data_IF_731342234730
#
_entry.id   IF_731342234730
#
_cell.length_a   1.000
_cell.length_b   1.000
_cell.length_c   1.000
_cell.angle_alpha   90.00
_cell.angle_beta   90.00
_cell.angle_gamma   90.00
#
_symmetry.space_group_name_H-M   'P 1'
#
loop_
_entity.id
_entity.type
_entity.pdbx_description
1 polymer ?
#
# COMPACT_ATOMS: atom_id res chain seq x y z
N UNK A 1 3.93 26.60 35.15
CA UNK A 1 4.34 26.37 34.72
C UNK A 1 4.07 27.16 32.91
N UNK A 2 4.82 27.62 32.37
CA UNK A 2 4.17 28.20 31.25
C UNK A 2 4.00 27.81 30.09
N UNK A 3 2.56 27.87 29.15
CA UNK A 3 2.28 26.97 28.55
C UNK A 3 3.08 28.14 27.09
N UNK A 4 3.20 27.07 26.38
CA UNK A 4 3.79 27.64 24.60
C UNK A 4 2.73 27.52 24.03
N UNK A 5 2.33 28.47 23.36
CA UNK A 5 1.53 28.33 22.19
C UNK A 5 1.99 27.69 21.21
N UNK A 6 1.03 27.24 19.87
CA UNK A 6 1.32 27.25 18.59
C UNK A 6 2.76 28.03 17.68
N UNK A 7 2.51 29.22 18.05
CA UNK A 7 2.91 30.53 17.22
C UNK A 7 4.73 30.11 17.71
N UNK A 8 5.12 30.12 18.93
CA UNK A 8 5.95 30.02 19.46
C UNK A 8 7.13 28.40 19.33
N UNK A 9 6.15 27.80 18.80
CA UNK A 9 6.67 26.68 18.12
C UNK A 9 7.09 26.59 16.36
N UNK A 10 6.49 27.42 16.18
CA UNK A 10 7.00 28.03 14.51
C UNK A 10 8.16 28.63 14.50
N UNK A 11 8.09 29.76 15.28
CA UNK A 11 9.16 30.54 15.27
C UNK A 11 10.68 30.14 15.85
N UNK A 12 10.12 28.93 16.66
CA UNK A 12 11.81 28.05 16.74
C UNK A 12 12.17 27.11 15.42
N UNK A 13 11.38 26.53 14.69
CA UNK A 13 11.69 26.20 13.60
C UNK A 13 11.46 24.43 13.57
N UNK A 14 10.81 24.31 14.74
CA UNK A 14 10.63 22.84 15.12
C UNK A 14 9.52 22.40 14.60
N UNK A 15 9.03 22.73 13.88
CA UNK A 15 7.62 22.61 12.37
C UNK A 15 7.71 22.91 11.77
N UNK A 16 8.16 22.13 10.43
CA UNK A 16 8.75 22.54 8.63
C UNK A 16 7.12 23.04 8.51
N UNK A 17 7.57 24.73 7.77
CA UNK A 17 6.53 25.73 7.23
C UNK A 17 5.91 24.35 5.49
N UNK A 18 4.60 24.08 6.01
CA UNK A 18 3.45 23.17 5.38
C UNK A 18 3.26 22.89 4.10
N UNK A 19 3.08 24.68 3.47
CA UNK A 19 1.87 25.25 3.05
C UNK A 19 2.32 26.05 1.61
N UNK A 20 3.05 26.29 1.54
CA UNK A 20 3.37 27.78 -0.05
C UNK A 20 3.34 26.61 -1.37
N UNK A 21 4.36 25.59 -1.81
CA UNK A 21 4.77 25.40 -2.61
C UNK A 21 3.79 24.30 -3.15
N UNK A 22 3.46 23.13 -2.38
CA UNK A 22 2.42 22.32 -2.85
C UNK A 22 1.17 22.46 -3.16
N UNK A 23 0.77 23.41 -2.51
CA UNK A 23 -0.42 23.84 -3.12
C UNK A 23 -1.22 24.66 -4.34
N UNK A 24 0.67 25.57 -4.57
CA UNK A 24 0.27 26.60 -6.02
C UNK A 24 0.20 25.10 -6.96
N UNK A 25 1.64 24.45 -6.89
CA UNK A 25 1.22 23.52 -8.00
C UNK A 25 0.23 22.25 -8.38
N UNK A 26 -0.28 22.40 -6.98
CA UNK A 26 -2.11 21.30 -7.35
C UNK A 26 -2.79 22.73 -8.46
N UNK A 27 -3.00 23.54 -7.63
CA UNK A 27 -3.80 24.75 -8.28
C UNK A 27 -3.77 25.03 -9.98
N UNK A 28 -2.51 25.24 -10.64
CA UNK A 28 -2.38 25.00 -11.18
C UNK A 28 -2.28 23.99 -12.21
N UNK A 29 -1.96 22.62 -11.73
CA UNK A 29 -2.74 21.13 -12.80
C UNK A 29 -4.06 21.50 -12.82
N UNK A 30 -4.84 21.90 -11.37
CA UNK A 30 -6.04 21.72 -12.02
C UNK A 30 -6.87 22.58 -12.93
N UNK A 31 -6.44 23.63 -13.00
CA UNK A 31 -6.60 24.81 -13.89
C UNK A 31 -5.96 24.62 -15.31
N UNK A 32 -5.13 23.66 -15.51
CA UNK A 32 -5.01 23.43 -16.96
C UNK A 32 -5.92 22.07 -17.36
N UNK A 33 -6.28 21.34 -16.47
CA UNK A 33 -7.45 20.07 -16.68
C UNK A 33 -8.87 20.58 -16.41
N UNK A 34 -9.00 21.85 -16.21
CA UNK A 34 -10.18 22.38 -16.39
C UNK A 34 -10.97 22.76 -17.97
N UNK A 35 -9.23 23.78 -18.56
CA UNK A 35 -8.95 24.41 -19.75
C UNK A 35 -9.00 23.32 -20.47
N UNK A 36 -8.39 22.14 -20.48
CA UNK A 36 -8.10 20.74 -21.29
C UNK A 36 -9.46 20.33 -21.28
N UNK A 37 -10.35 19.71 -20.08
CA UNK A 37 -11.95 19.70 -20.59
C UNK A 37 -13.03 20.57 -20.88
N UNK A 38 -12.88 21.94 -20.98
CA UNK A 38 -13.70 22.84 -21.63
C UNK A 38 -13.39 22.59 -22.97
N UNK A 39 -12.09 23.00 -23.71
CA UNK A 39 -11.77 22.54 -25.23
C UNK A 39 -12.43 21.13 -25.56
N UNK A 40 -12.25 20.08 -24.81
CA UNK A 40 -12.82 18.49 -25.39
C UNK A 40 -14.12 18.50 -25.69
N UNK A 41 -14.77 19.41 -24.36
CA UNK A 41 -16.16 19.65 -24.78
C UNK A 41 -16.76 20.48 -25.46
N UNK A 42 -15.88 21.52 -26.10
CA UNK A 42 -16.67 21.77 -27.15
C UNK A 42 -16.51 22.01 -28.44
N UNK A 43 -15.14 20.66 -28.44
CA UNK A 43 -14.88 19.86 -29.80
C UNK A 43 -15.63 18.72 -30.23
N UNK A 44 -16.47 18.31 -28.90
CA UNK A 44 -17.62 17.24 -29.04
C UNK A 44 -19.19 17.98 -29.47
N UNK A 45 -19.02 19.51 -28.77
CA UNK A 45 -20.51 19.99 -29.35
C UNK A 45 -20.40 20.07 -30.75
N UNK A 46 -18.87 20.35 -31.55
CA UNK A 46 -18.78 20.87 -32.75
C UNK A 46 -18.91 19.39 -33.98
N UNK A 47 -19.53 18.31 -33.40
CA UNK A 47 -19.32 17.05 -34.20
C UNK A 47 -18.09 16.46 -34.26
N UNK A 48 -17.19 17.15 -33.60
CA UNK A 48 -15.66 15.92 -33.59
C UNK A 48 -15.34 15.19 -32.87
N UNK A 49 -15.05 14.13 -33.19
CA UNK A 49 -14.86 12.34 -32.35
C UNK A 49 -13.31 12.72 -32.19
N UNK A 50 -13.42 12.60 -30.28
CA UNK A 50 -12.40 12.88 -29.52
C UNK A 50 -11.67 11.57 -29.39
N UNK A 51 -10.10 11.99 -29.46
CA UNK A 51 -9.27 10.63 -29.68
C UNK A 51 -9.52 9.86 -28.55
N UNK A 52 -10.02 8.79 -29.02
CA UNK A 52 -9.94 7.78 -27.55
C UNK A 52 -8.75 7.63 -27.03
N UNK A 53 -8.79 7.80 -25.87
CA UNK A 53 -8.37 7.73 -24.52
C UNK A 53 -6.88 7.08 -24.30
N UNK A 54 -5.45 7.11 -24.23
CA UNK A 54 -4.87 5.89 -24.35
C UNK A 54 -5.45 5.18 -22.94
N UNK A 55 -5.04 3.82 -23.34
CA UNK A 55 -5.49 2.33 -22.59
C UNK A 55 -4.40 2.71 -21.31
N UNK A 56 -4.77 3.16 -20.12
CA UNK A 56 -3.81 3.54 -18.83
C UNK A 56 -2.97 2.01 -18.54
N UNK A 57 -1.82 1.91 -18.76
CA UNK A 57 -1.08 0.66 -18.71
C UNK A 57 -1.17 0.00 -17.20
N UNK A 58 -1.77 -1.35 -17.55
CA UNK A 58 -1.75 -2.15 -16.14
C UNK A 58 -1.14 -2.04 -15.53
N UNK A 59 -0.58 -1.84 -13.93
CA UNK A 59 0.64 -1.13 -13.34
C UNK A 59 0.92 -2.82 -12.55
N UNK A 60 1.76 -3.67 -13.32
CA UNK A 60 2.13 -4.73 -13.32
C UNK A 60 3.09 -4.95 -11.78
N UNK A 61 4.12 -3.70 -11.24
CA UNK A 61 4.89 -4.15 -10.34
C UNK A 61 4.29 -4.76 -9.19
N UNK A 62 2.74 -4.48 -8.59
CA UNK A 62 2.95 -5.08 -7.43
C UNK A 62 2.66 -6.79 -7.44
N UNK A 63 1.97 -7.14 -8.21
CA UNK A 63 1.41 -8.23 -8.84
C UNK A 63 3.00 -9.21 -9.15
N UNK A 64 4.05 -8.72 -9.87
CA UNK A 64 4.73 -8.94 -9.92
C UNK A 64 6.18 -9.49 -8.77
N UNK A 65 5.66 -8.83 -7.72
CA UNK A 65 6.22 -8.81 -6.26
C UNK A 65 5.41 -9.89 -5.77
N UNK A 66 4.43 -9.91 -5.55
CA UNK A 66 3.12 -10.77 -5.54
C UNK A 66 3.86 -12.33 -5.53
N UNK A 67 3.81 -12.60 -7.01
CA UNK A 67 3.98 -13.88 -7.77
C UNK A 67 5.84 -14.11 -7.31
N UNK A 68 6.50 -13.29 -6.99
CA UNK A 68 7.70 -13.99 -6.50
C UNK A 68 7.74 -14.33 -5.15
N UNK A 69 7.25 -13.34 -4.44
CA UNK A 69 7.22 -13.91 -2.97
C UNK A 69 5.96 -15.55 -2.78
N UNK A 70 5.70 -15.28 -3.40
CA UNK A 70 4.66 -16.62 -3.34
C UNK A 70 5.44 -18.03 -3.48
N UNK A 71 5.86 -17.95 -4.52
CA UNK A 71 6.52 -18.70 -5.70
C UNK A 71 8.39 -18.70 -4.24
N UNK A 72 8.90 -18.03 -4.11
CA UNK A 72 10.21 -18.09 -3.52
C UNK A 72 9.28 -19.16 -1.92
N UNK A 73 8.45 -18.63 -1.48
CA UNK A 73 7.82 -19.04 0.02
C UNK A 73 7.27 -20.64 0.03
N UNK A 74 6.91 -20.73 -1.51
CA UNK A 74 6.35 -22.37 -1.83
C UNK A 74 7.90 -23.16 -1.72
N UNK A 75 8.84 -22.65 -2.61
CA UNK A 75 9.98 -23.22 -2.96
C UNK A 75 10.27 -23.89 -1.30
N UNK A 76 10.34 -22.84 -0.75
CA UNK A 76 11.21 -22.71 0.53
C UNK A 76 10.23 -23.83 1.51
N UNK A 77 9.35 -23.55 1.62
CA UNK A 77 8.30 -24.03 2.51
C UNK A 77 7.27 -25.11 2.69
N UNK A 78 6.95 -25.55 1.26
CA UNK A 78 5.60 -25.80 1.03
C UNK A 78 5.82 -27.07 1.40
N UNK A 79 6.57 -28.10 1.78
CA UNK A 79 6.52 -29.21 2.61
C UNK A 79 6.12 -29.06 4.18
N UNK A 80 6.40 -27.97 4.83
CA UNK A 80 5.88 -28.06 6.16
C UNK A 80 4.56 -26.80 6.13
N UNK A 81 4.40 -26.25 5.22
CA UNK A 81 3.33 -25.29 5.21
C UNK A 81 2.62 -25.14 3.34
N UNK A 82 1.97 -26.09 3.04
CA UNK A 82 1.51 -25.84 1.37
C UNK A 82 0.70 -24.78 1.35
N UNK A 83 -0.18 -25.06 2.69
CA UNK A 83 -1.58 -23.95 2.20
C UNK A 83 -1.77 -23.01 3.27
N UNK A 84 -0.58 -22.69 3.42
CA UNK A 84 -0.49 -21.57 5.00
C UNK A 84 -0.17 -20.36 4.31
N UNK A 85 0.25 -19.85 2.82
CA UNK A 85 0.25 -18.55 2.75
C UNK A 85 -1.14 -18.52 1.88
N UNK A 86 -1.51 -17.48 1.97
CA UNK A 86 -2.88 -17.60 1.33
C UNK A 86 -2.77 -15.95 0.98
N UNK A 87 -3.39 -15.81 -0.16
CA UNK A 87 -3.52 -14.47 -1.06
C UNK A 87 -5.07 -13.92 -0.73
N UNK A 88 -5.10 -12.65 -0.30
CA UNK A 88 -6.35 -12.01 -0.11
C UNK A 88 -6.23 -11.38 -0.84
N UNK A 89 -7.74 -11.71 -1.96
CA UNK A 89 -7.89 -10.74 -3.06
C UNK A 89 -9.04 -9.31 -3.10
N UNK A 90 -8.67 -8.29 -1.94
CA UNK A 90 -9.31 -7.71 -1.11
C UNK A 90 -9.33 -6.10 -2.54
N UNK A 91 -8.19 -6.20 -3.34
CA UNK A 91 -7.80 -4.70 -4.04
C UNK A 91 -8.17 -4.52 -5.37
N UNK A 92 -9.24 -5.26 -5.81
CA UNK A 92 -9.63 -5.68 -7.22
C UNK A 92 -10.83 -4.57 -7.80
N UNK A 93 -10.13 -3.67 -8.95
CA UNK A 93 -11.22 -2.34 -9.42
C UNK A 93 -12.62 -3.10 -9.58
N UNK A 94 -13.40 -2.47 -9.27
CA UNK A 94 -14.72 -3.10 -9.67
C UNK A 94 -14.69 -2.28 -11.33
N UNK A 95 -15.00 -3.89 -12.30
CA UNK A 95 -15.48 -3.41 -13.83
C UNK A 95 -16.48 -3.21 -14.19
N UNK A 96 -16.85 -2.25 -15.09
CA UNK A 96 -18.11 -2.53 -15.34
C UNK A 96 -18.79 -0.95 -15.99
N UNK A 97 -20.31 -0.72 -15.95
CA UNK A 97 -20.53 0.90 -15.27
C UNK A 97 -21.17 1.02 -14.24
N UNK A 98 -21.27 2.44 -13.73
CA UNK A 98 -21.39 3.19 -12.53
C UNK A 98 -22.37 2.05 -11.37
N UNK A 99 -23.33 1.39 -11.98
CA UNK A 99 -24.60 0.76 -11.76
C UNK A 99 -24.25 -0.35 -11.26
N UNK A 100 -23.25 -1.07 -12.13
CA UNK A 100 -22.30 -2.32 -12.14
C UNK A 100 -21.58 -2.26 -10.63
N UNK A 101 -21.11 -1.21 -11.01
CA UNK A 101 -19.76 -1.36 -9.55
C UNK A 101 -20.42 -0.82 -8.39
N UNK A 102 -21.44 0.20 -8.30
CA UNK A 102 -22.12 0.43 -7.18
C UNK A 102 -22.85 -1.16 -6.42
N UNK A 103 -23.32 -1.93 -7.25
CA UNK A 103 -24.03 -3.18 -6.98
C UNK A 103 -23.13 -3.81 -6.16
N UNK A 104 -21.86 -4.03 -7.48
CA UNK A 104 -21.07 -5.51 -6.88
C UNK A 104 -20.15 -4.62 -5.71
N UNK A 105 -19.89 -3.41 -5.45
CA UNK A 105 -19.25 -3.11 -4.45
C UNK A 105 -20.52 -3.49 -2.84
N UNK A 106 -21.59 -2.71 -3.13
CA UNK A 106 -22.71 -2.97 -2.09
C UNK A 106 -22.73 -4.90 -1.60
N UNK A 107 -22.93 -5.79 -2.60
CA UNK A 107 -22.57 -7.25 -2.38
C UNK A 107 -20.89 -7.35 -1.78
N UNK A 108 -20.11 -7.22 -2.35
CA UNK A 108 -18.96 -7.48 -1.46
C UNK A 108 -18.77 -7.08 -0.07
N UNK A 109 -19.17 -5.73 0.41
CA UNK A 109 -19.45 -5.51 1.93
C UNK A 109 -20.65 -6.03 2.42
N UNK A 110 -21.51 -6.79 1.81
CA UNK A 110 -22.62 -7.48 2.40
C UNK A 110 -21.78 -9.21 2.60
N UNK A 111 -21.55 -9.47 1.72
CA UNK A 111 -20.41 -10.65 1.85
C UNK A 111 -19.25 -10.68 2.58
N UNK A 112 -19.01 -9.13 3.78
CA UNK A 112 -17.84 -8.92 4.53
C UNK A 112 -16.60 -9.05 4.06
N UNK A 113 -16.39 -8.74 2.42
CA UNK A 113 -15.04 -8.13 1.82
C UNK A 113 -14.95 -6.67 2.86
N UNK A 114 -13.26 -6.45 3.77
CA UNK A 114 -13.01 -5.67 4.04
C UNK A 114 -11.75 -4.86 3.46
N UNK A 115 -11.89 -3.60 3.37
CA UNK A 115 -10.87 -2.97 2.42
C UNK A 115 -10.05 -2.35 3.47
N UNK A 116 -8.92 -2.52 2.45
CA UNK A 116 -7.53 -2.86 3.09
C UNK A 116 -6.75 -3.76 3.60
N UNK A 117 -7.88 -4.50 3.51
CA UNK A 117 -6.84 -5.94 4.17
C UNK A 117 -5.78 -6.01 3.45
N UNK A 118 -4.58 -6.76 4.27
CA UNK A 118 -3.21 -6.74 3.71
C UNK A 118 -3.22 -7.89 2.46
N UNK A 119 -2.35 -8.06 1.44
CA UNK A 119 -2.62 -9.09 0.00
C UNK A 119 -2.57 -10.65 0.68
N UNK A 120 -1.42 -10.48 1.84
CA UNK A 120 -1.20 -11.96 2.19
C UNK A 120 -1.48 -12.30 3.84
N UNK A 121 -2.00 -13.22 4.15
CA UNK A 121 -2.25 -14.52 5.41
C UNK A 121 -1.08 -15.31 5.50
N UNK A 122 -0.29 -15.73 5.98
CA UNK A 122 0.58 -16.21 6.72
C UNK A 122 -0.19 -17.38 8.07
N UNK A 123 -1.28 -18.24 7.77
CA UNK A 123 -1.64 -18.71 8.44
C UNK A 123 -1.13 -19.85 9.48
N UNK A 124 0.11 -19.78 9.87
CA UNK A 124 0.84 -20.17 10.97
C UNK A 124 1.34 -19.44 12.01
N UNK A 125 0.63 -19.78 13.34
CA UNK A 125 1.20 -19.15 15.05
C UNK A 125 3.08 -19.42 14.55
N UNK A 126 3.34 -18.68 15.17
CA UNK A 126 4.44 -18.48 15.62
C UNK A 126 4.93 -17.36 16.41
N UNK A 127 5.76 -17.52 17.64
CA UNK A 127 5.97 -17.54 18.75
C UNK A 127 4.66 -16.64 19.22
N UNK A 128 4.43 -15.27 20.28
CA UNK A 128 3.49 -14.70 20.43
C UNK A 128 2.13 -14.50 19.48
N UNK A 129 2.51 -14.21 18.02
CA UNK A 129 1.54 -14.04 17.32
C UNK A 129 0.73 -15.56 16.65
N UNK A 130 -0.30 -15.33 16.59
CA UNK A 130 -1.50 -16.34 15.83
C UNK A 130 -1.29 -16.37 14.75
N UNK A 131 -0.53 -15.54 14.00
CA UNK A 131 -0.86 -15.49 12.14
C UNK A 131 0.26 -14.64 12.10
N UNK A 132 0.93 -13.97 10.57
CA UNK A 132 1.00 -13.17 9.80
C UNK A 132 0.77 -12.47 8.67
N UNK A 133 0.26 -11.15 9.01
CA UNK A 133 -0.71 -10.53 7.58
C UNK A 133 0.89 -9.80 7.14
N UNK A 134 0.68 -9.51 5.75
CA UNK A 134 1.81 -8.74 5.13
C UNK A 134 1.28 -8.05 3.32
N UNK A 135 1.44 -6.70 3.99
CA UNK A 135 1.06 -6.04 2.61
C UNK A 135 2.26 -5.59 2.14
N UNK A 136 1.66 -6.11 0.64
CA UNK A 136 2.86 -5.86 -0.37
C UNK A 136 3.01 -4.39 -0.99
N UNK A 137 4.10 -3.71 -1.23
CA UNK A 137 4.03 -2.32 -1.35
C UNK A 137 4.99 -2.41 -2.62
N UNK A 138 5.26 -2.14 -3.42
CA UNK A 138 5.85 -1.35 -4.75
C UNK A 138 7.26 -0.60 -4.36
N UNK A 139 8.49 -0.66 -4.81
CA UNK A 139 9.60 0.75 -4.05
C UNK A 139 8.29 2.15 -4.36
N UNK A 140 8.83 2.68 -3.33
CA UNK A 140 8.60 3.98 -3.05
C UNK A 140 7.09 4.10 -3.20
N UNK A 141 6.06 3.27 -2.95
CA UNK A 141 4.75 3.07 -2.47
C UNK A 141 4.91 2.95 -1.17
N UNK A 142 3.50 3.27 0.05
CA UNK A 142 3.21 3.77 1.02
C UNK A 142 1.84 2.93 1.54
N UNK A 143 1.64 2.80 2.97
CA UNK A 143 0.10 2.00 3.37
C UNK A 143 -0.76 3.18 3.32
N UNK A 144 -1.89 3.00 2.26
CA UNK A 144 -2.91 3.71 2.78
C UNK A 144 -3.63 3.83 4.17
N UNK A 145 -4.55 4.63 4.46
CA UNK A 145 -4.82 5.36 5.22
C UNK A 145 -5.71 3.80 6.12
N UNK A 146 -6.62 3.36 5.37
CA UNK A 146 -7.69 1.77 5.36
C UNK A 146 -6.58 0.42 5.91
N UNK A 147 -5.19 0.71 5.02
CA UNK A 147 -4.10 -0.52 5.32
C UNK A 147 -3.80 -0.61 6.51
N UNK A 148 -2.94 0.51 6.99
CA UNK A 148 -2.77 1.03 8.20
C UNK A 148 -4.23 0.83 9.09
N UNK A 149 -4.91 1.24 9.32
CA UNK A 149 -5.89 1.01 10.00
C UNK A 149 -6.15 -0.63 10.30
N UNK A 150 -6.60 -1.31 8.88
CA UNK A 150 -6.41 -2.88 9.41
C UNK A 150 -5.34 -3.34 10.04
N UNK A 151 -4.10 -3.37 9.60
CA UNK A 151 -2.77 -3.83 10.43
C UNK A 151 -2.69 -3.47 11.71
N UNK A 152 -3.62 -2.07 12.29
CA UNK A 152 -3.49 -1.97 13.61
C UNK A 152 -4.35 -2.93 13.97
N UNK A 153 -6.14 -2.78 13.77
CA UNK A 153 -6.54 -3.91 14.63
C UNK A 153 -6.33 -5.29 14.38
N UNK A 154 -5.41 -5.71 13.56
CA UNK A 154 -4.80 -6.69 13.55
C UNK A 154 -3.75 -6.98 14.48
N UNK A 155 -3.02 -6.22 15.03
CA UNK A 155 -2.15 -6.28 15.90
C UNK A 155 -2.73 -5.67 16.95
N UNK A 156 -3.57 -5.12 17.60
CA UNK A 156 -4.39 -5.16 18.68
C UNK A 156 -5.07 -6.30 19.34
N UNK A 157 -5.49 -6.91 18.60
CA UNK A 157 -5.91 -8.75 18.82
C UNK A 157 -4.86 -9.31 18.20
N UNK A 158 -3.65 -9.24 18.97
CA UNK A 158 -2.37 -9.86 18.75
C UNK A 158 -1.57 -10.39 17.11
N UNK A 159 -2.31 -10.28 16.35
CA UNK A 159 -1.78 -10.83 15.18
C UNK A 159 -0.15 -9.91 14.60
N UNK A 160 0.65 -10.63 14.10
CA UNK A 160 1.65 -9.71 13.67
C UNK A 160 1.59 -9.21 12.31
N UNK A 161 1.43 -8.09 12.01
CA UNK A 161 1.38 -7.41 10.91
C UNK A 161 2.08 -6.64 10.32
N UNK A 162 2.59 -6.22 8.95
CA UNK A 162 3.76 -5.67 8.81
C UNK A 162 3.86 -5.25 7.27
N UNK A 163 4.40 -4.38 6.20
CA UNK A 163 4.55 -4.41 4.83
C UNK A 163 5.97 -4.84 4.24
N UNK A 164 6.09 -5.51 3.14
CA UNK A 164 7.11 -5.65 2.23
C UNK A 164 6.99 -5.21 1.30
N UNK A 165 8.06 -4.46 0.45
CA UNK A 165 8.58 -3.37 -0.60
C UNK A 165 9.02 -4.05 -1.93
N UNK A 166 10.24 -5.11 -1.33
CA UNK A 166 10.55 -6.06 -2.19
C UNK A 166 11.25 -7.29 -2.12
N UNK A 167 10.92 -8.43 -2.40
CA UNK A 167 11.13 -9.74 -2.46
C UNK A 167 12.11 -10.36 -0.91
N UNK A 168 13.08 -9.58 -0.86
CA UNK A 168 14.08 -9.76 0.12
C UNK A 168 13.64 -9.20 1.36
N UNK A 169 12.81 -8.34 1.52
CA UNK A 169 12.21 -8.03 2.48
C UNK A 169 10.81 -9.22 2.75
N UNK A 170 10.04 -9.68 2.19
CA UNK A 170 9.84 -10.53 2.52
C UNK A 170 10.05 -12.09 2.83
N UNK A 171 11.44 -12.04 2.56
CA UNK A 171 12.00 -13.49 2.46
C UNK A 171 12.33 -12.85 4.29
N UNK A 172 13.03 -11.89 4.66
CA UNK A 172 13.63 -11.55 5.83
C UNK A 172 12.65 -11.52 6.96
N UNK A 173 11.23 -11.03 6.63
CA UNK A 173 9.96 -11.31 7.27
C UNK A 173 9.73 -11.87 7.94
N UNK A 174 9.51 -13.07 6.71
CA UNK A 174 9.06 -14.83 6.74
C UNK A 174 9.69 -15.46 7.21
N UNK A 175 11.48 -15.70 6.91
CA UNK A 175 12.28 -16.13 7.86
C UNK A 175 12.49 -15.35 9.42
N UNK A 176 12.41 -15.02 9.80
CA UNK A 176 12.24 -13.99 10.93
C UNK A 176 11.27 -14.98 12.04
N UNK A 177 9.87 -14.40 11.35
CA UNK A 177 8.74 -14.73 11.65
C UNK A 177 8.51 -16.54 12.10
N UNK A 178 8.69 -17.37 11.22
CA UNK A 178 8.65 -18.58 11.18
C UNK A 178 10.00 -19.47 12.15
N UNK A 179 11.14 -18.61 12.10
CA UNK A 179 12.44 -19.81 12.69
C UNK A 179 12.76 -19.27 13.80
N UNK A 180 12.39 -17.62 14.19
CA UNK A 180 12.71 -16.74 15.20
C UNK A 180 11.54 -16.46 16.15
N UNK A 181 10.53 -17.02 15.44
CA UNK A 181 9.05 -16.60 16.35
C UNK A 181 9.00 -15.41 16.70
N UNK A 182 9.45 -13.80 15.88
CA UNK A 182 8.88 -12.90 15.97
C UNK A 182 8.80 -11.97 14.87
N UNK A 183 8.60 -11.23 15.58
CA UNK A 183 8.10 -9.81 13.89
C UNK A 183 9.37 -9.51 13.95
N UNK A 184 9.83 -8.79 12.37
CA UNK A 184 11.25 -7.82 12.10
C UNK A 184 10.98 -6.80 12.13
N UNK A 185 11.70 -5.71 13.20
CA UNK A 185 11.46 -4.10 12.77
C UNK A 185 12.14 -3.59 11.22
N UNK A 186 11.00 -3.58 10.31
CA UNK A 186 11.14 -3.70 9.39
C UNK A 186 11.57 -1.91 8.76
N UNK A 187 11.80 -1.28 10.04
CA UNK A 187 12.03 -0.05 10.02
C UNK A 187 13.73 -0.05 10.15
N UNK A 188 13.73 -0.34 11.28
CA UNK A 188 15.78 -0.86 11.41
C UNK A 188 16.10 -1.45 10.59
N UNK A 189 15.20 -2.46 9.88
CA UNK A 189 16.39 -3.45 8.65
C UNK A 189 16.75 -3.03 7.33
N UNK A 190 15.44 -1.81 7.09
CA UNK A 190 15.18 -1.13 5.75
C UNK A 190 16.42 0.45 6.46
N UNK A 191 17.08 0.71 7.38
CA UNK A 191 17.99 1.58 7.63
C UNK A 191 19.33 0.91 7.55
N UNK A 192 19.41 0.00 7.89
CA UNK A 192 20.18 -0.78 8.00
C UNK A 192 20.93 -1.33 6.76
N UNK A 193 20.33 -1.31 5.75
CA UNK A 193 20.66 -1.68 4.48
C UNK A 193 21.32 -0.80 3.60
N UNK A 194 20.38 0.62 3.92
CA UNK A 194 20.69 1.87 3.18
C UNK A 194 22.49 2.07 3.76
N UNK A 195 22.57 2.23 4.95
CA UNK A 195 24.22 2.04 5.68
C UNK A 195 24.87 1.67 4.67
N UNK A 196 25.00 -0.03 4.46
CA UNK A 196 25.74 -1.21 3.78
C UNK A 196 25.91 -0.64 2.76
N UNK A 197 24.62 -0.27 1.76
CA UNK A 197 25.11 0.45 0.08
C UNK A 197 25.80 1.31 0.17
N UNK A 198 26.31 2.46 1.00
CA UNK A 198 26.79 3.58 0.78
C UNK A 198 28.37 3.70 1.14
N UNK A 199 28.44 2.33 2.40
CA UNK A 199 29.57 1.93 2.86
C UNK A 199 30.80 1.33 2.28
N UNK A 200 30.21 1.41 0.87
CA UNK A 200 30.43 0.11 0.19
C UNK A 200 30.90 1.37 -1.80
N UNK A 201 30.98 2.41 -1.19
CA UNK A 201 31.60 3.61 -1.81
C UNK A 201 32.53 3.97 -1.77
#
# INVERSE_FOLDING_TARGET
MTKFTEKDLLLKGLVPDGSGGYAKKRKEKNSQAIQSNREAVRAHMAGETLPKAPAKKKNQGESKIQVRCVAWFQAQYRVKYPKHLIAIRNGGRETGDAKQRAIKGARNKAEGVVPGASDLLLAVPSGEYPGLWIELKRPGQYLRKNQREFQEQMRRVGYAATDAKTEEEFQAIVRQYLEEGSLLDIKAYRKSRIKKSRGNV
#
